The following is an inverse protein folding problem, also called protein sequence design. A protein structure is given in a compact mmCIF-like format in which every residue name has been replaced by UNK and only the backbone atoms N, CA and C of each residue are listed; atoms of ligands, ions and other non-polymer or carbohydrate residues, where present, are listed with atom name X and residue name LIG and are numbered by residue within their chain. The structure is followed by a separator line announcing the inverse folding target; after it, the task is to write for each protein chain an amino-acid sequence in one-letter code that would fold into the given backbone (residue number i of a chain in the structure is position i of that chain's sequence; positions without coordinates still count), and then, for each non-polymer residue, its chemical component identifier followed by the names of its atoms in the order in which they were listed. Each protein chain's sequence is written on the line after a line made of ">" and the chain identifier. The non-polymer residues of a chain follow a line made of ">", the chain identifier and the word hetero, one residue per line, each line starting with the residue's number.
data_IF_912295496723
#
_entry.id   IF_912295496723
#
_cell.length_a   1.000
_cell.length_b   1.000
_cell.length_c   1.000
_cell.angle_alpha   90.00
_cell.angle_beta   90.00
_cell.angle_gamma   90.00
#
_symmetry.space_group_name_H-M   'P 1'
#
loop_
_entity.id
_entity.type
_entity.pdbx_description
1 polymer ?
#
# COMPACT_ATOMS: atom_id res chain seq x y z
N UNK A 1 25.27 1.95 -47.81
CA UNK A 1 25.03 3.61 -46.93
C UNK A 1 23.73 3.45 -46.39
N UNK A 2 23.34 3.09 -45.08
CA UNK A 2 24.01 3.31 -43.43
C UNK A 2 23.61 2.07 -42.95
N UNK A 3 24.58 1.34 -42.52
CA UNK A 3 23.98 0.22 -41.11
C UNK A 3 24.85 0.66 -40.22
N UNK A 4 23.93 0.85 -39.43
CA UNK A 4 24.01 1.43 -37.99
C UNK A 4 23.52 2.42 -37.08
N UNK A 5 22.58 1.49 -36.66
CA UNK A 5 21.45 1.56 -34.97
C UNK A 5 21.30 0.55 -34.27
N UNK A 6 21.10 -0.86 -34.53
CA UNK A 6 20.26 -1.61 -33.77
C UNK A 6 20.97 -2.06 -31.97
N UNK A 7 22.00 -1.73 -31.73
CA UNK A 7 22.82 -2.51 -30.39
C UNK A 7 22.86 -1.41 -29.24
N UNK A 8 22.35 -0.96 -28.46
CA UNK A 8 22.20 -0.05 -28.00
C UNK A 8 21.13 -0.06 -26.56
N UNK A 9 20.33 -0.72 -26.71
CA UNK A 9 19.13 -0.56 -25.61
C UNK A 9 19.11 -1.96 -24.90
N UNK A 10 18.98 -2.77 -25.82
CA UNK A 10 19.13 -4.44 -25.01
C UNK A 10 19.42 -5.01 -23.55
N UNK A 11 20.77 -4.58 -23.33
CA UNK A 11 21.29 -5.28 -22.16
C UNK A 11 20.95 -4.41 -20.90
N UNK A 12 20.61 -3.23 -20.85
CA UNK A 12 19.65 -2.25 -19.56
C UNK A 12 18.52 -2.67 -19.23
N UNK A 13 17.69 -2.93 -20.21
CA UNK A 13 16.21 -3.17 -20.07
C UNK A 13 16.29 -4.81 -19.28
N UNK A 14 17.29 -5.43 -19.77
CA UNK A 14 17.30 -7.00 -19.43
C UNK A 14 17.77 -7.24 -18.16
N UNK A 15 18.51 -6.06 -17.76
CA UNK A 15 18.79 -6.00 -16.32
C UNK A 15 18.16 -5.66 -14.98
N UNK A 16 16.98 -4.53 -15.44
CA UNK A 16 16.22 -4.35 -15.07
C UNK A 16 15.39 -4.86 -14.73
N UNK A 17 14.65 -5.45 -15.94
CA UNK A 17 13.84 -6.62 -15.34
C UNK A 17 14.21 -7.90 -14.99
N UNK A 18 15.35 -8.20 -14.62
CA UNK A 18 15.83 -9.19 -13.65
C UNK A 18 16.12 -8.99 -12.28
N UNK A 19 16.66 -7.30 -11.91
CA UNK A 19 16.47 -6.95 -10.74
C UNK A 19 14.73 -7.05 -10.24
N UNK A 20 14.33 -6.58 -11.08
CA UNK A 20 12.40 -6.02 -10.56
C UNK A 20 11.84 -8.08 -10.61
N UNK A 21 12.07 -8.70 -11.16
CA UNK A 21 11.66 -10.08 -11.48
C UNK A 21 12.43 -10.87 -9.59
N UNK A 22 14.08 -10.57 -9.76
CA UNK A 22 14.28 -11.15 -8.19
C UNK A 22 14.00 -10.28 -7.14
N UNK A 23 13.60 -9.16 -7.23
CA UNK A 23 13.13 -8.62 -5.71
C UNK A 23 11.33 -8.59 -5.71
N UNK A 24 10.96 -9.01 -7.00
CA UNK A 24 9.57 -9.22 -6.84
C UNK A 24 9.36 -10.90 -5.96
N UNK A 25 10.18 -11.46 -6.42
CA UNK A 25 10.07 -12.97 -6.19
C UNK A 25 11.12 -13.07 -4.45
N UNK A 26 11.38 -12.18 -4.17
CA UNK A 26 11.89 -11.77 -2.60
C UNK A 26 11.11 -11.14 -1.97
N UNK A 27 10.47 -10.27 -2.51
CA UNK A 27 9.11 -9.69 -1.45
C UNK A 27 7.72 -10.95 -1.43
N UNK A 28 7.38 -11.59 -3.13
CA UNK A 28 6.81 -12.33 -2.48
C UNK A 28 6.81 -13.35 -1.42
N UNK A 29 8.41 -14.14 -1.44
CA UNK A 29 8.62 -14.84 -0.03
C UNK A 29 8.22 -14.15 0.79
N UNK A 30 8.75 -12.90 1.26
CA UNK A 30 8.64 -12.42 2.35
C UNK A 30 7.12 -12.10 2.46
N UNK A 31 6.14 -12.31 1.69
CA UNK A 31 4.78 -11.74 2.09
C UNK A 31 4.11 -12.46 2.98
N UNK A 32 4.18 -13.45 2.90
CA UNK A 32 3.92 -14.76 3.72
C UNK A 32 4.63 -14.94 5.14
N UNK A 33 5.78 -14.44 5.50
CA UNK A 33 6.46 -14.21 6.23
C UNK A 33 5.91 -12.79 7.22
N UNK A 34 6.07 -11.87 6.40
CA UNK A 34 5.20 -10.39 6.66
C UNK A 34 4.21 -10.58 7.47
N UNK A 35 3.17 -11.33 6.49
CA UNK A 35 1.58 -11.29 7.36
C UNK A 35 1.73 -12.45 8.21
N UNK A 36 2.58 -12.81 8.76
CA UNK A 36 2.79 -13.89 9.92
C UNK A 36 3.56 -13.06 10.84
N UNK A 37 4.07 -11.88 10.44
CA UNK A 37 4.23 -11.08 11.67
C UNK A 37 3.50 -9.96 12.23
N UNK A 38 3.05 -9.68 10.87
CA UNK A 38 1.51 -8.31 11.21
C UNK A 38 0.27 -8.93 11.23
N UNK A 39 0.19 -10.52 11.50
CA UNK A 39 -1.59 -11.03 11.04
C UNK A 39 -2.37 -10.30 12.56
N UNK A 40 -1.82 -10.64 13.36
CA UNK A 40 -2.17 -10.01 15.03
C UNK A 40 -2.78 -8.54 14.98
N UNK A 41 -2.05 -7.73 14.22
CA UNK A 41 -2.21 -6.44 14.00
C UNK A 41 -3.59 -5.97 13.32
N UNK A 42 -3.42 -7.18 11.93
CA UNK A 42 -4.14 -7.17 11.41
C UNK A 42 -5.65 -7.68 11.44
N UNK A 43 -5.46 -8.40 12.70
CA UNK A 43 -7.15 -9.02 12.98
C UNK A 43 -7.64 -7.81 14.22
N UNK A 44 -6.81 -7.40 15.16
CA UNK A 44 -7.18 -6.10 15.40
C UNK A 44 -7.75 -4.75 14.65
N UNK A 45 -6.88 -4.27 13.96
CA UNK A 45 -7.42 -3.47 13.08
C UNK A 45 -8.59 -3.38 12.55
N UNK A 46 -8.80 -4.84 11.86
CA UNK A 46 -10.52 -4.73 10.77
C UNK A 46 -11.20 -5.63 11.32
N UNK A 47 -10.94 -5.70 12.95
CA UNK A 47 -11.76 -6.64 13.60
C UNK A 47 -13.55 -5.57 13.59
N UNK A 48 -13.49 -4.55 13.58
CA UNK A 48 -14.81 -3.46 13.62
C UNK A 48 -14.78 -3.13 12.54
N UNK A 49 -14.66 -3.51 10.99
CA UNK A 49 -15.11 -3.11 9.73
C UNK A 49 -16.58 -3.27 9.87
N UNK A 50 -17.03 -2.19 9.45
CA UNK A 50 -18.79 -2.11 8.84
C UNK A 50 -19.28 -1.15 7.79
N UNK A 51 -20.12 -2.16 7.14
CA UNK A 51 -20.71 -1.05 5.95
C UNK A 51 -19.52 -1.06 5.05
N UNK A 52 -19.35 0.15 4.02
CA UNK A 52 -18.80 0.27 2.81
C UNK A 52 -17.39 0.45 3.01
N UNK A 53 -16.52 -0.48 2.46
CA UNK A 53 -15.14 -0.67 2.66
C UNK A 53 -14.57 -0.84 1.26
N UNK A 54 -13.77 0.56 1.60
CA UNK A 54 -12.36 0.45 0.01
C UNK A 54 -11.04 0.10 0.11
N UNK A 55 -10.84 -0.76 -0.10
CA UNK A 55 -8.94 -1.13 -0.25
C UNK A 55 -8.66 -0.62 -1.12
N UNK A 56 -7.52 0.31 -1.14
CA UNK A 56 -6.76 1.23 -2.26
C UNK A 56 -5.31 -0.38 -2.48
N UNK A 57 -5.57 -1.00 -3.39
CA UNK A 57 -4.33 -1.51 -4.07
C UNK A 57 -4.58 -2.99 -3.38
N UNK A 58 -5.48 -3.76 -3.20
CA UNK A 58 -5.58 -5.14 -2.85
C UNK A 58 -4.51 -6.13 -3.35
N UNK A 59 -4.06 -5.60 -4.57
CA UNK A 59 -2.48 -6.52 -4.70
C UNK A 59 -3.11 -8.31 -4.68
N UNK A 60 -2.14 -8.76 -3.95
CA UNK A 60 -2.79 -10.59 -3.66
C UNK A 60 -3.88 -10.80 -2.77
N UNK A 61 -4.33 -10.04 -2.29
CA UNK A 61 -5.39 -9.63 -1.27
C UNK A 61 -5.14 -10.19 0.32
N UNK A 62 -3.78 -10.18 0.43
CA UNK A 62 -3.25 -10.32 1.70
C UNK A 62 -4.35 -9.91 3.24
N UNK A 63 -5.24 -8.94 2.95
CA UNK A 63 -6.44 -8.58 4.08
C UNK A 63 -7.27 -9.21 4.07
N UNK A 64 -7.89 -9.67 3.04
CA UNK A 64 -9.35 -10.55 2.64
C UNK A 64 -9.32 -11.49 3.33
N UNK A 65 -8.39 -12.30 4.44
CA UNK A 65 -8.94 -13.03 5.52
C UNK A 65 -8.85 -12.97 7.05
N UNK A 66 -8.67 -11.50 7.07
CA UNK A 66 -8.61 -10.50 8.12
C UNK A 66 -10.11 -9.88 8.37
N UNK A 67 -10.99 -9.54 7.01
CA UNK A 67 -12.31 -8.62 6.58
C UNK A 67 -13.49 -9.87 7.34
N UNK A 68 -14.34 -9.45 8.08
CA UNK A 68 -15.60 -9.90 8.20
C UNK A 68 -16.45 -9.95 7.04
N UNK A 69 -17.12 -10.71 7.11
CA UNK A 69 -18.05 -11.46 5.78
C UNK A 69 -19.13 -10.40 5.66
N UNK A 70 -19.46 -9.27 6.57
CA UNK A 70 -20.95 -8.79 6.14
C UNK A 70 -20.52 -7.43 6.14
N UNK A 71 -19.54 -7.33 5.69
CA UNK A 71 -19.24 -5.55 4.65
C UNK A 71 -19.53 -5.85 3.26
N UNK A 72 -19.58 -4.40 2.79
CA UNK A 72 -19.27 -4.06 1.25
C UNK A 72 -18.08 -3.45 0.75
N UNK A 73 -17.69 -4.94 0.08
CA UNK A 73 -15.66 -4.44 -0.14
C UNK A 73 -16.00 -4.10 -1.91
N UNK A 74 -14.82 -2.68 -1.76
CA UNK A 74 -14.55 -2.56 -3.16
C UNK A 74 -13.47 -2.49 -2.89
N UNK A 75 -12.87 -3.31 -4.24
CA UNK A 75 -10.98 -3.07 -4.31
C UNK A 75 -10.81 -2.42 -5.20
N UNK A 76 -10.10 -1.40 -5.24
CA UNK A 76 -9.51 -1.08 -6.05
C UNK A 76 -7.65 -0.96 -6.45
N UNK A 77 -8.23 -1.58 -7.29
CA UNK A 77 -6.98 -2.49 -8.51
C UNK A 77 -6.20 -1.84 -9.33
N UNK A 78 -5.17 -1.29 -9.84
CA UNK A 78 -4.68 -0.70 -10.94
C UNK A 78 -3.90 -2.26 -11.86
N UNK A 79 -4.09 -3.38 -11.43
CA UNK A 79 -3.08 -3.97 -12.14
C UNK A 79 -4.31 -5.08 -12.72
N UNK A 80 -4.95 -4.81 -13.96
CA UNK A 80 -5.67 -5.43 -14.57
C UNK A 80 -5.71 -7.21 -14.18
N UNK A 81 -4.24 -7.65 -13.98
CA UNK A 81 -3.84 -9.36 -13.86
C UNK A 81 -4.70 -9.69 -12.43
N UNK A 82 -4.46 -8.88 -11.64
CA UNK A 82 -4.98 -9.32 -9.93
C UNK A 82 -6.11 -9.41 -10.23
N UNK A 83 -6.86 -8.93 -11.20
CA UNK A 83 -8.42 -8.39 -10.63
C UNK A 83 -8.96 -10.33 -10.80
N UNK A 84 -8.60 -10.92 -11.69
CA UNK A 84 -9.21 -12.25 -11.79
C UNK A 84 -8.96 -13.54 -10.61
N UNK A 85 -7.88 -12.99 -9.82
CA UNK A 85 -6.50 -13.77 -8.73
C UNK A 85 -8.03 -13.49 -7.19
N UNK A 86 -7.39 -12.04 -6.97
CA UNK A 86 -8.41 -11.30 -6.03
C UNK A 86 -10.01 -12.25 -5.78
N UNK A 87 -10.48 -11.96 -7.03
CA UNK A 87 -11.90 -12.07 -7.62
C UNK A 87 -12.18 -13.49 -6.87
N UNK A 88 -10.97 -14.97 -6.58
CA UNK A 88 -11.08 -15.87 -6.58
C UNK A 88 -10.88 -16.15 -5.29
N UNK A 89 -9.48 -15.61 -4.99
CA UNK A 89 -9.93 -15.41 -3.39
C UNK A 89 -10.73 -14.69 -2.28
N UNK A 90 -11.27 -14.29 -2.87
CA UNK A 90 -13.07 -13.43 -2.27
C UNK A 90 -13.70 -14.52 -1.96
N UNK A 91 -13.97 -15.13 -3.13
CA UNK A 91 -14.99 -16.33 -3.39
C UNK A 91 -14.60 -17.70 -2.61
N UNK A 92 -13.15 -17.72 -2.32
CA UNK A 92 -12.70 -19.08 -1.62
C UNK A 92 -12.88 -18.51 -0.06
N UNK A 93 -12.92 -17.22 0.20
CA UNK A 93 -13.17 -16.53 1.57
C UNK A 93 -14.95 -16.57 2.18
N UNK A 94 -15.64 -16.87 1.30
CA UNK A 94 -17.12 -16.06 1.31
C UNK A 94 -17.14 -14.70 1.14
N UNK A 95 -16.33 -14.05 0.93
CA UNK A 95 -16.16 -12.78 0.75
C UNK A 95 -16.99 -11.93 -1.08
N UNK A 96 -17.62 -10.77 -0.62
CA UNK A 96 -18.23 -10.22 -2.10
C UNK A 96 -16.94 -8.78 -2.14
N UNK A 97 -16.70 -9.29 -3.15
CA UNK A 97 -15.91 -8.21 -3.55
C UNK A 97 -16.27 -7.14 -5.02
N UNK A 98 -16.03 -6.14 -4.94
CA UNK A 98 -16.47 -5.40 -6.28
C UNK A 98 -15.24 -4.88 -6.52
N UNK A 99 -14.47 -5.50 -7.61
CA UNK A 99 -13.22 -5.23 -7.99
C UNK A 99 -12.98 -3.94 -9.50
N UNK A 100 -12.45 -2.93 -8.73
CA UNK A 100 -12.68 -1.69 -9.97
C UNK A 100 -11.28 -1.23 -10.42
N UNK A 101 -10.90 -1.10 -11.31
CA UNK A 101 -9.42 -0.64 -12.05
C UNK A 101 -9.78 0.81 -11.55
N UNK A 102 -8.10 0.97 -10.85
CA UNK A 102 -7.64 2.81 -10.54
C UNK A 102 -6.82 2.81 -9.72
N UNK A 103 -6.78 3.82 -9.47
CA UNK A 103 -5.23 3.87 -8.73
C UNK A 103 -5.74 5.17 -7.36
N UNK A 104 -4.72 4.99 -6.34
CA UNK A 104 -4.80 5.63 -5.99
C UNK A 104 -5.31 7.05 -5.47
N UNK A 105 -4.55 7.75 -6.35
CA UNK A 105 -4.71 9.55 -6.72
C UNK A 105 -5.59 9.53 -7.33
N UNK A 106 -6.80 9.07 -7.87
CA UNK A 106 -7.95 8.80 -8.77
C UNK A 106 -8.32 7.45 -8.18
N UNK A 107 -9.34 8.10 -7.52
CA UNK A 107 -10.56 6.70 -6.54
C UNK A 107 -12.36 7.52 -7.84
N UNK A 108 -12.52 6.45 -8.39
CA UNK A 108 -13.62 6.44 -8.88
C UNK A 108 -14.98 5.64 -8.49
N UNK A 109 -14.66 6.79 -7.11
CA UNK A 109 -16.15 6.63 -6.06
C UNK A 109 -16.71 7.94 -5.69
N UNK A 110 -17.55 8.19 -5.94
CA UNK A 110 -19.07 9.27 -5.50
C UNK A 110 -18.10 10.03 -3.77
N UNK A 111 -18.16 10.92 -3.83
CA UNK A 111 -17.32 11.59 -2.45
C UNK A 111 -18.95 11.20 -1.32
N UNK A 112 -17.83 11.44 0.05
CA UNK A 112 -18.61 10.90 1.12
C UNK A 112 -19.97 9.80 1.17
N UNK A 113 -19.28 9.04 0.67
CA UNK A 113 -19.90 7.43 0.09
C UNK A 113 -19.40 6.24 0.94
N UNK A 114 -18.02 6.13 1.27
CA UNK A 114 -17.01 5.42 1.96
C UNK A 114 -16.97 5.49 3.73
N UNK A 115 -17.59 4.10 4.03
CA UNK A 115 -17.28 4.17 5.87
C UNK A 115 -16.30 4.29 6.14
N UNK A 116 -15.17 3.20 5.41
CA UNK A 116 -13.78 3.00 5.91
C UNK A 116 -12.91 3.15 4.96
N UNK A 117 -11.63 3.42 4.45
CA UNK A 117 -10.90 3.18 3.26
C UNK A 117 -9.63 2.34 3.93
N UNK A 118 -9.26 1.34 3.85
CA UNK A 118 -7.67 0.83 3.68
C UNK A 118 -7.13 0.73 3.16
N UNK A 119 -5.69 1.09 3.46
CA UNK A 119 -4.37 1.26 3.12
C UNK A 119 -3.05 -0.08 3.86
N UNK A 120 -2.53 -0.67 2.83
CA UNK A 120 -1.50 -1.64 3.87
C UNK A 120 -0.08 -1.46 2.38
N UNK A 121 0.99 -1.34 3.18
CA UNK A 121 2.03 -0.84 2.48
C UNK A 121 1.81 0.16 1.10
N UNK A 122 0.72 1.27 0.63
CA UNK A 122 0.76 1.44 -0.33
C UNK A 122 1.01 3.10 -0.10
N UNK A 123 0.84 4.03 0.57
CA UNK A 123 1.34 5.24 0.93
C UNK A 123 2.84 5.48 0.62
N UNK A 124 3.26 4.45 0.75
CA UNK A 124 4.88 4.59 0.82
C UNK A 124 5.54 5.06 -1.12
N UNK A 125 4.56 4.04 -1.51
CA UNK A 125 4.90 3.60 -3.30
C UNK A 125 4.15 5.01 -3.80
N UNK A 126 3.04 5.32 -3.61
CA UNK A 126 2.22 6.12 -4.01
C UNK A 126 2.79 7.46 -4.77
N UNK A 127 3.15 7.92 -6.34
CA UNK A 127 3.45 9.29 -6.70
C UNK A 127 3.09 10.60 -6.06
N UNK A 128 2.53 10.76 -5.88
CA UNK A 128 2.17 11.95 -4.73
C UNK A 128 0.92 11.85 -3.32
N UNK A 129 1.62 11.57 -1.86
CA UNK A 129 0.82 11.20 -1.44
C UNK A 129 0.27 12.18 -0.44
N UNK A 130 -0.10 13.52 -1.11
CA UNK A 130 -0.80 14.32 -0.54
C UNK A 130 -2.03 14.56 -1.29
N UNK A 131 -1.94 14.09 -2.66
CA UNK A 131 -3.13 13.96 -3.30
C UNK A 131 -3.79 12.59 -3.50
N UNK A 132 -3.20 11.28 -2.86
CA UNK A 132 -4.04 10.42 -2.54
C UNK A 132 -4.70 10.70 -1.26
N UNK A 133 -3.94 11.22 -0.43
CA UNK A 133 -4.61 11.57 0.79
C UNK A 133 -5.74 12.53 0.70
N UNK A 134 -5.91 13.39 -0.05
CA UNK A 134 -7.09 14.33 -0.15
C UNK A 134 -7.96 13.45 -0.91
N UNK A 135 -7.81 12.37 -2.28
CA UNK A 135 -9.21 11.46 -2.45
C UNK A 135 -9.14 10.57 -1.35
N UNK A 136 -8.34 10.27 -0.73
CA UNK A 136 -9.26 9.39 0.63
C UNK A 136 -10.19 10.22 1.29
N UNK A 137 -9.66 11.48 1.89
CA UNK A 137 -10.75 12.05 2.39
C UNK A 137 -11.81 13.02 1.92
N UNK A 138 -11.78 12.98 0.48
CA UNK A 138 -13.20 13.03 -0.28
C UNK A 138 -14.40 12.00 -0.58
N UNK A 139 -13.40 10.97 -0.66
CA UNK A 139 -14.77 9.93 -0.92
C UNK A 139 -14.74 9.01 0.77
N UNK A 140 -14.24 9.39 1.58
CA UNK A 140 -14.72 9.37 3.05
C UNK A 140 -16.09 10.20 3.61
N UNK A 141 -17.34 9.41 4.34
CA UNK A 141 -18.36 10.31 4.67
C UNK A 141 -17.16 10.76 5.71
N UNK A 142 -18.49 12.10 6.22
CA UNK A 142 -18.15 12.68 7.43
C UNK A 142 -18.18 11.36 8.83
N UNK A 143 -17.18 11.36 9.93
CA UNK A 143 -16.76 10.61 10.65
C UNK A 143 -16.09 9.15 9.75
N UNK A 144 -16.14 8.64 8.64
CA UNK A 144 -15.21 7.55 8.24
C UNK A 144 -14.26 7.85 8.54
N UNK A 145 -13.39 6.61 8.39
CA UNK A 145 -12.19 6.60 8.49
C UNK A 145 -10.99 5.61 7.41
N UNK A 146 -9.86 6.16 7.63
CA UNK A 146 -8.77 5.31 6.84
C UNK A 146 -8.30 4.07 8.10
N UNK A 147 -7.97 3.33 7.69
CA UNK A 147 -7.07 2.45 8.77
C UNK A 147 -5.64 2.22 7.89
N UNK A 148 -5.01 2.14 8.73
CA UNK A 148 -3.53 2.17 7.61
C UNK A 148 -2.33 1.13 8.20
N UNK A 149 -1.66 0.52 7.71
CA UNK A 149 -0.38 -0.24 7.99
C UNK A 149 0.80 0.33 7.03
N UNK A 150 1.46 1.24 7.39
CA UNK A 150 2.81 1.66 6.75
C UNK A 150 4.08 1.50 7.31
N UNK A 151 5.17 1.45 6.11
CA UNK A 151 6.60 1.61 6.62
C UNK A 151 7.03 3.32 7.01
N UNK A 152 7.34 3.34 7.55
CA UNK A 152 7.91 4.90 7.82
C UNK A 152 9.61 5.43 7.85
N UNK A 153 9.81 6.43 7.48
CA UNK A 153 11.20 6.83 7.52
C UNK A 153 11.11 6.65 9.08
N UNK A 154 12.59 6.33 9.37
CA UNK A 154 13.12 6.44 10.56
C UNK A 154 13.39 7.62 10.72
N UNK A 155 13.44 7.96 12.24
CA UNK A 155 13.62 9.24 13.05
C UNK A 155 14.85 10.13 12.57
N UNK A 156 14.81 11.45 12.55
CA UNK A 156 16.01 12.05 11.79
C UNK A 156 17.16 11.93 12.71
N UNK A 157 18.56 11.91 11.97
CA UNK A 157 19.99 11.52 12.12
C UNK A 157 20.27 10.62 12.74
N UNK A 158 19.22 9.33 12.69
CA UNK A 158 19.60 7.94 13.09
C UNK A 158 20.55 7.61 11.70
N UNK A 159 21.21 6.28 12.01
CA UNK A 159 22.08 5.88 11.10
C UNK A 159 20.65 5.34 10.39
N UNK A 160 20.24 4.59 10.29
CA UNK A 160 19.24 3.93 9.66
C UNK A 160 18.42 5.17 8.88
N UNK A 161 18.02 6.43 9.34
CA UNK A 161 17.69 7.09 8.20
C UNK A 161 18.97 7.77 7.08
N UNK A 162 19.83 7.79 7.80
CA UNK A 162 20.76 8.17 6.70
C UNK A 162 21.13 7.03 5.66
N UNK A 163 20.85 5.70 5.74
CA UNK A 163 20.86 4.63 5.40
C UNK A 163 19.60 4.64 3.80
N UNK A 164 18.46 4.92 4.66
CA UNK A 164 17.19 5.40 3.97
C UNK A 164 17.36 6.51 2.98
N UNK A 165 17.44 7.74 3.19
CA UNK A 165 18.12 8.29 1.97
C UNK A 165 19.13 8.40 1.32
N UNK A 166 20.11 7.18 1.27
CA UNK A 166 21.22 7.11 0.24
C UNK A 166 20.89 5.68 -0.74
N UNK A 167 19.82 5.25 -0.21
CA UNK A 167 19.18 4.18 -0.54
C UNK A 167 18.14 4.13 -1.46
N UNK A 168 17.34 4.81 -1.31
CA UNK A 168 16.43 5.79 -1.87
C UNK A 168 16.18 5.88 -3.13
N UNK A 169 17.14 5.78 -4.35
CA UNK A 169 16.76 6.25 -5.39
C UNK A 169 16.84 4.88 -5.88
N UNK A 170 17.88 4.09 -5.40
CA UNK A 170 18.03 2.74 -6.27
C UNK A 170 16.64 1.69 -5.73
N UNK A 171 16.60 2.39 -4.37
CA UNK A 171 15.11 1.40 -3.64
C UNK A 171 14.28 1.79 -4.52
N UNK A 172 13.30 2.68 -4.74
CA UNK A 172 12.69 3.08 -5.60
C UNK A 172 12.27 2.76 -6.95
N UNK A 173 13.11 2.49 -7.90
CA UNK A 173 13.62 1.78 -9.06
C UNK A 173 13.65 0.29 -8.79
N UNK A 174 13.43 -0.68 -7.87
CA UNK A 174 13.56 -2.10 -7.69
C UNK A 174 12.35 -2.36 -7.09
N UNK A 175 11.67 -1.65 -5.97
CA UNK A 175 10.82 -1.97 -4.99
C UNK A 175 9.23 -1.10 -5.08
N UNK A 176 8.97 -1.00 -6.57
CA UNK A 176 7.69 -0.93 -7.14
C UNK A 176 7.29 0.96 -6.39
N UNK A 177 8.35 2.01 -6.98
CA UNK A 177 8.39 3.37 -5.95
C UNK A 177 8.56 3.23 -4.98
N UNK A 178 8.22 2.23 -4.28
CA UNK A 178 8.44 2.41 -2.32
C UNK A 178 9.67 3.52 -2.13
N UNK A 179 8.90 4.15 -1.27
CA UNK A 179 9.95 5.22 -0.57
C UNK A 179 10.49 4.98 1.10
N UNK A 180 11.51 4.34 1.39
CA UNK A 180 11.95 3.81 2.28
C UNK A 180 11.90 5.35 3.38
N UNK A 181 12.35 6.46 2.80
CA UNK A 181 12.58 7.63 3.88
C UNK A 181 11.10 8.30 3.54
N UNK A 182 10.00 7.82 3.65
CA UNK A 182 8.57 8.49 3.29
C UNK A 182 8.44 9.04 5.03
N UNK A 183 8.05 10.42 5.09
CA UNK A 183 7.92 10.41 6.46
C UNK A 183 6.03 10.66 6.54
N UNK A 184 5.42 9.01 6.00
CA UNK A 184 3.95 9.11 5.90
C UNK A 184 3.12 9.27 7.52
N UNK A 185 3.52 9.43 8.73
CA UNK A 185 3.17 10.02 9.91
C UNK A 185 3.04 11.39 9.73
N UNK A 186 3.87 12.26 9.39
CA UNK A 186 4.06 13.76 9.57
C UNK A 186 2.42 13.98 8.00
N UNK A 187 2.94 13.46 7.16
CA UNK A 187 1.75 13.44 5.92
C UNK A 187 0.04 13.09 6.27
N UNK A 188 -0.21 12.07 7.13
CA UNK A 188 -1.51 11.77 7.72
C UNK A 188 -2.03 12.82 9.14
N UNK A 189 -0.77 13.40 9.73
CA UNK A 189 -1.33 14.56 10.60
C UNK A 189 -1.29 15.67 10.17
N UNK A 190 -0.79 16.23 8.71
CA UNK A 190 -1.11 17.44 7.57
C UNK A 190 -2.33 17.13 6.87
N UNK A 191 -3.05 16.06 6.47
CA UNK A 191 -3.43 15.40 5.69
C UNK A 191 -5.25 16.45 6.02
N UNK A 192 -5.69 16.76 7.13
CA UNK A 192 -7.18 17.18 7.50
C UNK A 192 -7.65 16.66 8.08
N UNK A 193 -7.37 15.28 8.72
CA UNK A 193 -8.30 14.18 9.63
C UNK A 193 -8.68 14.85 10.50
N UNK A 194 -9.72 14.90 11.51
CA UNK A 194 -9.85 15.51 12.35
C UNK A 194 -9.02 14.52 13.94
N UNK A 195 -8.91 13.47 13.50
CA UNK A 195 -7.74 12.49 14.27
C UNK A 195 -7.11 12.02 13.77
N UNK A 196 -5.84 11.43 13.98
CA UNK A 196 -5.09 10.60 13.54
C UNK A 196 -4.09 10.17 14.89
N UNK A 197 -4.35 8.41 15.17
CA UNK A 197 -4.17 8.00 16.03
C UNK A 197 -3.30 6.69 15.64
N UNK A 198 -2.03 6.93 15.84
CA UNK A 198 -1.33 5.13 15.46
C UNK A 198 -0.18 4.89 16.51
N UNK A 199 -0.42 3.32 16.78
CA UNK A 199 1.66 2.82 17.16
C UNK A 199 2.40 2.64 15.89
N UNK A 200 3.55 3.03 16.60
CA UNK A 200 4.89 2.62 16.09
C UNK A 200 5.44 1.32 16.30
N UNK A 201 5.68 0.16 15.50
CA UNK A 201 6.57 -0.87 15.60
C UNK A 201 7.38 -1.44 14.67
N UNK A 202 7.70 -2.22 14.93
CA UNK A 202 9.03 -2.47 14.21
C UNK A 202 8.81 -4.07 13.39
N UNK A 203 9.19 -4.03 12.47
CA UNK A 203 9.42 -5.96 11.67
C UNK A 203 10.66 -5.61 11.38
N UNK A 204 11.14 -7.37 11.34
CA UNK A 204 12.23 -7.74 11.23
C UNK A 204 13.04 -7.62 9.90
N UNK A 205 12.53 -6.51 8.69
CA UNK A 205 13.03 -6.40 7.47
C UNK A 205 14.07 -5.06 7.62
N UNK A 206 15.49 -5.28 7.22
CA UNK A 206 16.15 -4.21 7.04
C UNK A 206 15.71 -3.13 6.11
N UNK A 207 16.14 -2.09 6.39
CA UNK A 207 15.45 -0.29 5.72
C UNK A 207 14.34 -0.04 5.90
N UNK A 208 13.19 -0.23 5.64
CA UNK A 208 11.95 -0.35 6.32
C UNK A 208 11.36 -1.04 7.61
N UNK A 209 12.43 -1.19 8.20
CA UNK A 209 11.88 -1.95 9.75
C UNK A 209 11.02 -1.12 10.40
N UNK A 210 10.85 0.05 10.50
CA UNK A 210 9.78 1.24 11.17
C UNK A 210 8.62 1.23 10.46
N UNK A 211 7.31 0.85 11.33
CA UNK A 211 6.18 0.86 10.74
C UNK A 211 5.47 1.61 11.66
N UNK A 212 4.14 2.07 11.16
CA UNK A 212 3.07 2.53 11.97
C UNK A 212 1.72 1.70 11.13
N UNK A 213 0.84 1.50 12.42
CA UNK A 213 -0.40 1.00 12.15
C UNK A 213 -1.36 1.64 12.85
N UNK A 214 -2.63 1.95 12.43
CA UNK A 214 -3.32 3.37 12.99
C UNK A 214 -4.91 3.67 11.80
N UNK A 215 -5.23 4.60 13.02
CA UNK A 215 -6.87 4.93 12.19
C UNK A 215 -6.56 6.40 12.61
N UNK A 216 -6.78 6.81 11.22
CA UNK A 216 -7.26 8.81 11.03
C UNK A 216 -8.73 8.75 10.55
N UNK A 217 -9.37 9.33 11.62
CA UNK A 217 -11.04 9.82 10.96
C UNK A 217 -11.05 11.63 10.21
N UNK A 218 -11.88 11.53 9.60
CA UNK A 218 -12.43 12.51 8.98
C UNK A 218 -13.36 13.51 9.68
#
# INVERSE_FOLDING_TARGET
>A
MSGNQIYGELPNQIYANLGKSFFAWMMAQHSSTYDKLIGDRKRSLFANLQGKVLEISPRDGSNLPYYPQNIHLIGMEPDIQMHSYLQKQAKQLGLNIDIRFGNAEWLDVEDNTIDTVVTTLLLCSVPNINYTLQAILRVLKPGGRLLFIEHIAAPQGTLLRKMQNTISPVWKALADNCHPDREIDIALEKAGFTSVNYEHFQVGLPIVSPHIIGVATK
#
